data_IF_957211906984
#
_entry.id   IF_957211906984
#
_cell.length_a   1.000
_cell.length_b   1.000
_cell.length_c   1.000
_cell.angle_alpha   90.00
_cell.angle_beta   90.00
_cell.angle_gamma   90.00
#
_symmetry.space_group_name_H-M   'P 1'
#
loop_
_entity.id
_entity.type
_entity.pdbx_description
1 polymer ?
#
# COMPACT_ATOMS: atom_id res chain seq x y z
N UNK A 1 -7.30 -0.77 -7.49
CA UNK A 1 -6.17 -0.60 -7.98
C UNK A 1 -5.79 -1.68 -8.72
N UNK A 2 -4.28 -1.27 -9.07
CA UNK A 2 -3.70 -2.07 -10.29
C UNK A 2 -2.04 -2.13 -9.49
N UNK A 3 -2.02 -3.83 -9.71
CA UNK A 3 -0.86 -4.42 -8.65
C UNK A 3 -0.14 -4.99 -9.30
N UNK A 4 1.14 -4.48 -10.12
CA UNK A 4 1.91 -5.58 -11.16
C UNK A 4 3.48 -5.53 -9.84
N UNK A 5 4.31 -6.51 -11.07
CA UNK A 5 5.87 -6.58 -10.77
C UNK A 5 6.22 -5.41 -11.52
N UNK A 6 7.00 -4.58 -10.70
CA UNK A 6 7.84 -3.59 -11.29
C UNK A 6 8.79 -3.82 -12.63
N UNK A 7 8.52 -4.21 -13.90
CA UNK A 7 9.43 -4.75 -14.91
C UNK A 7 8.34 -4.75 -16.03
N UNK A 8 9.44 -3.79 -17.15
CA UNK A 8 8.42 -3.98 -18.50
C UNK A 8 8.80 -5.39 -19.25
N UNK A 9 7.73 -6.08 -20.15
CA UNK A 9 7.96 -7.36 -20.51
C UNK A 9 9.00 -7.36 -21.47
N UNK A 10 9.44 -6.00 -22.36
CA UNK A 10 10.37 -5.68 -23.24
C UNK A 10 11.75 -6.00 -23.10
N UNK A 11 12.14 -5.49 -21.98
CA UNK A 11 13.36 -5.19 -21.55
C UNK A 11 14.05 -5.07 -19.81
N UNK A 12 13.04 -5.46 -19.54
CA UNK A 12 13.20 -5.55 -17.94
C UNK A 12 13.22 -3.76 -17.11
N UNK A 13 12.64 -2.80 -18.09
CA UNK A 13 12.46 -1.69 -17.14
C UNK A 13 11.52 -1.50 -16.49
N UNK A 14 12.07 -0.58 -14.72
CA UNK A 14 10.92 -0.65 -13.94
C UNK A 14 9.84 0.24 -14.92
N UNK A 15 8.76 -0.04 -14.66
CA UNK A 15 7.28 0.43 -14.60
C UNK A 15 7.14 1.69 -13.97
N UNK A 16 7.66 1.13 -12.86
CA UNK A 16 7.57 3.09 -11.79
C UNK A 16 8.30 4.47 -12.18
N UNK A 17 9.29 3.93 -12.91
CA UNK A 17 9.60 5.28 -13.75
C UNK A 17 8.85 6.05 -14.96
N UNK A 18 7.71 4.96 -15.40
CA UNK A 18 6.87 5.70 -16.43
C UNK A 18 5.99 6.87 -15.87
N UNK A 19 4.89 6.83 -16.59
CA UNK A 19 3.70 7.35 -16.19
C UNK A 19 2.10 7.20 -16.61
N UNK A 20 1.37 7.20 -16.35
CA UNK A 20 -0.13 7.03 -16.84
C UNK A 20 -0.66 7.81 -17.69
N UNK A 21 -0.89 7.58 -18.60
CA UNK A 21 -1.57 8.60 -19.40
C UNK A 21 -2.91 7.74 -19.72
N UNK A 22 -4.19 8.99 -19.93
CA UNK A 22 -5.26 8.31 -19.47
C UNK A 22 -5.65 6.85 -18.98
N UNK A 23 -5.87 5.65 -19.61
CA UNK A 23 -5.99 4.38 -18.60
C UNK A 23 -5.03 3.33 -18.81
N UNK A 24 -3.58 4.10 -19.70
CA UNK A 24 -2.32 3.25 -19.70
C UNK A 24 -1.19 3.54 -19.07
N UNK A 25 -0.35 2.78 -18.65
CA UNK A 25 1.23 2.61 -18.06
C UNK A 25 1.84 3.05 -19.05
N UNK A 26 2.51 3.73 -19.13
CA UNK A 26 3.52 3.62 -20.48
C UNK A 26 5.08 3.68 -19.77
N UNK A 27 5.84 2.77 -20.29
CA UNK A 27 7.22 2.58 -19.57
C UNK A 27 8.40 3.29 -20.78
N UNK A 28 8.51 4.31 -19.52
CA UNK A 28 9.35 5.13 -19.79
C UNK A 28 11.02 5.06 -20.81
N UNK A 29 11.13 3.44 -21.11
CA UNK A 29 12.08 3.28 -22.38
C UNK A 29 11.90 3.34 -23.83
N UNK A 30 10.93 2.28 -24.01
CA UNK A 30 10.48 2.85 -25.67
C UNK A 30 9.08 2.83 -25.85
N UNK A 31 8.22 3.28 -24.67
CA UNK A 31 6.56 4.36 -24.80
C UNK A 31 5.77 2.70 -24.93
N UNK A 32 6.12 1.37 -24.88
CA UNK A 32 4.99 0.49 -24.39
C UNK A 32 3.84 0.87 -23.81
N UNK A 33 2.85 1.12 -24.24
CA UNK A 33 1.27 1.26 -23.20
C UNK A 33 0.90 0.04 -22.97
N UNK A 34 0.69 -0.22 -21.11
CA UNK A 34 -0.34 -1.23 -20.81
C UNK A 34 -1.67 -0.95 -20.38
N UNK A 35 -2.24 -1.60 -20.37
CA UNK A 35 -4.05 -2.19 -20.16
C UNK A 35 -4.28 -2.18 -18.69
N UNK A 36 -5.20 -1.59 -17.82
CA UNK A 36 -5.62 -2.01 -17.01
C UNK A 36 -5.72 -4.06 -16.41
N UNK A 37 -5.10 -4.40 -17.14
CA UNK A 37 -5.15 -6.17 -17.38
C UNK A 37 -3.75 -6.34 -17.66
N UNK A 38 -2.51 -5.36 -17.61
CA UNK A 38 -1.41 -5.77 -17.68
C UNK A 38 -1.26 -5.85 -19.36
N UNK A 39 -2.03 -5.87 -20.24
CA UNK A 39 -1.39 -6.42 -21.86
C UNK A 39 -0.88 -5.23 -22.27
N UNK A 40 -0.15 -5.61 -23.01
CA UNK A 40 0.48 -4.47 -23.98
C UNK A 40 -0.95 -3.93 -24.73
N UNK A 41 -0.71 -2.98 -25.42
CA UNK A 41 -1.83 -2.15 -26.09
C UNK A 41 -1.49 -1.58 -27.35
N UNK A 42 0.41 -0.91 -26.76
CA UNK A 42 0.79 -0.14 -28.28
C UNK A 42 2.32 -0.29 -28.18
N UNK A 43 2.45 -0.28 -29.25
CA UNK A 43 4.12 -0.29 -28.92
C UNK A 43 4.23 1.24 -30.16
N UNK A 44 4.81 2.06 -30.09
CA UNK A 44 5.01 3.26 -30.46
C UNK A 44 6.04 3.15 -31.76
N UNK A 45 6.82 2.36 -32.00
CA UNK A 45 7.28 1.96 -33.20
C UNK A 45 6.80 1.41 -33.86
N UNK A 46 5.83 0.60 -33.69
CA UNK A 46 5.11 -0.29 -34.98
C UNK A 46 3.46 -0.09 -34.91
N UNK A 47 3.37 1.46 -34.50
CA UNK A 47 1.66 1.66 -34.65
C UNK A 47 0.73 0.89 -35.32
N UNK A 48 0.65 0.61 -36.47
CA UNK A 48 0.05 -0.23 -36.73
C UNK A 48 -0.26 -1.76 -36.75
N UNK A 49 0.69 -2.26 -35.80
CA UNK A 49 0.89 -3.54 -34.86
C UNK A 49 0.01 -3.96 -33.83
N UNK A 50 -0.68 -4.72 -34.20
CA UNK A 50 -1.77 -5.12 -32.90
C UNK A 50 -0.49 -6.22 -32.11
N UNK A 51 -0.54 -5.35 -30.74
CA UNK A 51 0.42 -6.74 -29.80
C UNK A 51 0.28 -7.85 -29.59
N UNK A 52 0.55 -8.93 -29.40
CA UNK A 52 0.61 -9.69 -28.94
C UNK A 52 -0.32 -10.26 -27.48
N UNK A 53 -1.00 -11.22 -27.29
CA UNK A 53 -1.61 -11.01 -26.19
C UNK A 53 -0.92 -11.90 -25.15
N UNK A 54 0.40 -12.54 -25.31
CA UNK A 54 1.58 -12.61 -24.18
C UNK A 54 2.53 -11.92 -23.74
N UNK A 55 2.27 -10.22 -24.66
CA UNK A 55 2.96 -9.15 -23.80
C UNK A 55 2.33 -8.74 -23.32
N UNK A 56 2.63 -9.35 -21.37
CA UNK A 56 1.88 -8.96 -20.61
C UNK A 56 2.93 -8.30 -19.45
N UNK A 57 2.13 -7.39 -18.86
CA UNK A 57 2.98 -7.23 -17.25
C UNK A 57 2.29 -8.32 -17.03
N UNK A 58 3.44 -8.62 -15.24
CA UNK A 58 3.01 -9.80 -15.02
C UNK A 58 2.21 -8.75 -13.30
N UNK A 59 0.81 -9.59 -13.27
CA UNK A 59 -0.28 -8.76 -12.29
C UNK A 59 -0.67 -9.64 -11.02
N UNK A 60 -0.88 -8.67 -10.20
CA UNK A 60 -0.89 -9.06 -8.63
C UNK A 60 -2.49 -9.17 -7.94
N UNK A 61 -2.75 -10.28 -7.74
CA UNK A 61 -4.48 -9.59 -6.65
C UNK A 61 -4.36 -8.87 -5.66
N UNK A 62 -5.31 -8.12 -5.86
CA UNK A 62 -5.42 -6.79 -4.78
C UNK A 62 -6.69 -6.59 -4.61
N UNK A 63 -6.78 -6.39 -2.89
CA UNK A 63 -8.21 -5.92 -2.81
C UNK A 63 -7.51 -4.47 -2.02
N UNK A 64 -8.50 -3.31 -1.81
CA UNK A 64 -9.12 -2.42 -1.03
C UNK A 64 -9.30 -2.62 0.18
N UNK A 65 -9.09 -2.39 1.43
CA UNK A 65 -10.14 -2.27 2.70
C UNK A 65 -9.47 -1.67 3.82
N UNK A 66 -10.03 -0.95 4.77
CA UNK A 66 -9.53 -0.21 5.85
C UNK A 66 -8.51 1.27 5.28
N UNK A 67 -9.35 1.27 4.03
CA UNK A 67 -7.92 2.99 3.22
C UNK A 67 -7.09 2.13 3.16
N UNK A 68 -6.50 0.87 2.90
CA UNK A 68 -5.13 -0.15 2.75
C UNK A 68 -5.31 -0.64 1.48
N UNK A 69 -4.39 -0.83 0.58
CA UNK A 69 -4.20 -1.84 -0.28
C UNK A 69 -3.38 -3.42 -0.12
N UNK A 70 -4.15 -4.19 -0.21
CA UNK A 70 -3.94 -5.54 0.29
C UNK A 70 -3.70 -6.23 -0.94
N UNK A 71 -1.77 -7.36 -0.95
CA UNK A 71 -1.30 -7.70 -2.24
C UNK A 71 -1.47 -9.14 -1.57
N UNK A 72 -1.65 -9.80 -2.66
CA UNK A 72 -1.26 -11.63 -2.39
C UNK A 72 -0.81 -11.90 -3.99
N UNK A 73 -0.40 -13.42 -3.87
CA UNK A 73 0.54 -13.72 -5.01
C UNK A 73 -0.74 -14.68 -5.40
N UNK A 74 -1.75 -15.25 -3.74
CA UNK A 74 -2.92 -16.37 -4.20
C UNK A 74 -3.79 -15.16 -4.35
N UNK A 75 -5.06 -16.34 -3.93
CA UNK A 75 -6.21 -15.38 -3.45
C UNK A 75 -6.49 -14.20 -2.82
N UNK A 76 -6.77 -13.23 -2.73
CA UNK A 76 -6.90 -12.07 -2.03
C UNK A 76 -8.47 -12.07 -1.29
N UNK A 77 -8.59 -12.74 0.20
CA UNK A 77 -9.96 -13.03 0.80
C UNK A 77 -10.43 -11.22 1.62
N UNK A 78 -10.01 -10.61 1.35
CA UNK A 78 -10.18 -9.02 2.06
C UNK A 78 -11.31 -8.52 1.02
N UNK A 79 -12.50 -8.53 1.95
CA UNK A 79 -13.69 -7.66 1.29
C UNK A 79 -13.03 -6.30 1.27
N UNK A 80 -13.58 -6.19 -0.19
CA UNK A 80 -13.07 -4.42 -0.37
C UNK A 80 -14.56 -2.93 0.01
N UNK A 81 -13.90 -2.48 0.75
CA UNK A 81 -14.46 -1.62 1.64
C UNK A 81 -13.77 -0.08 1.34
N UNK A 82 -14.96 0.59 1.50
CA UNK A 82 -14.15 1.90 0.91
C UNK A 82 -14.77 3.73 2.18
N UNK A 83 -15.24 2.94 3.31
CA UNK A 83 -15.93 4.03 4.10
C UNK A 83 -14.64 4.13 5.33
N UNK A 84 -13.22 3.82 4.74
CA UNK A 84 -12.25 3.90 5.42
C UNK A 84 -11.38 5.13 4.74
N UNK A 85 -11.28 5.98 5.53
CA UNK A 85 -9.95 7.60 5.21
C UNK A 85 -8.72 7.39 5.72
N UNK A 86 -7.67 6.82 4.78
CA UNK A 86 -6.09 7.01 5.26
C UNK A 86 -6.01 8.33 5.98
N UNK A 87 -4.40 8.25 7.00
CA UNK A 87 -4.40 8.83 7.88
C UNK A 87 -3.13 9.65 7.83
N UNK A 88 -2.32 8.17 7.61
CA UNK A 88 -0.91 8.48 7.54
C UNK A 88 -0.25 6.45 7.34
N UNK A 89 1.01 6.20 7.13
CA UNK A 89 1.66 5.64 7.56
C UNK A 89 2.98 5.96 7.80
N UNK A 90 3.80 5.19 8.73
CA UNK A 90 5.10 5.86 9.29
C UNK A 90 5.71 4.37 9.14
N UNK A 91 7.22 4.84 9.20
CA UNK A 91 7.91 3.43 9.57
C UNK A 91 8.64 3.51 10.66
N UNK A 92 8.98 2.78 11.44
CA UNK A 92 9.36 2.15 12.94
C UNK A 92 10.84 1.36 12.65
N UNK A 93 11.89 1.47 13.51
CA UNK A 93 12.59 0.85 13.25
C UNK A 93 13.10 -0.02 15.26
N UNK A 94 11.78 -1.00 14.81
CA UNK A 94 11.57 -1.84 15.90
C UNK A 94 10.81 -2.92 15.74
N UNK A 95 10.51 -4.27 16.43
CA UNK A 95 10.07 -4.90 16.17
C UNK A 95 8.42 -5.07 15.89
N UNK A 96 7.86 -5.98 15.65
CA UNK A 96 6.46 -5.89 15.56
C UNK A 96 5.31 -5.88 16.52
N UNK A 97 6.04 -6.49 17.79
CA UNK A 97 5.53 -6.63 19.17
C UNK A 97 5.44 -5.47 20.37
N UNK A 98 6.85 -4.34 19.86
CA UNK A 98 7.51 -2.90 20.53
C UNK A 98 6.21 -1.69 19.14
N UNK A 99 6.02 -1.96 18.09
CA UNK A 99 4.63 -1.68 17.16
C UNK A 99 3.99 -1.17 17.66
N UNK A 100 3.21 -2.44 18.01
CA UNK A 100 2.15 -2.80 18.85
C UNK A 100 1.53 -2.07 19.95
N UNK A 101 2.93 -2.62 21.01
CA UNK A 101 2.99 -2.07 22.27
C UNK A 101 3.00 0.22 22.31
N UNK A 102 3.52 0.43 21.60
CA UNK A 102 3.54 1.75 21.35
C UNK A 102 2.40 2.60 20.44
N UNK A 103 1.52 1.84 19.83
CA UNK A 103 0.13 1.96 19.24
C UNK A 103 -0.72 2.37 20.65
N UNK A 104 -0.50 1.51 21.24
CA UNK A 104 -1.69 0.99 23.04
C UNK A 104 -1.52 2.40 23.56
N UNK A 105 -0.52 2.95 23.42
CA UNK A 105 -0.62 3.48 24.37
C UNK A 105 -1.37 5.34 23.79
N UNK A 106 -2.23 5.44 22.67
CA UNK A 106 -3.07 6.01 22.09
C UNK A 106 -4.09 6.02 21.20
N UNK A 107 -4.02 4.33 20.83
CA UNK A 107 -5.02 3.96 20.37
C UNK A 107 -5.34 2.46 21.06
N UNK A 108 -6.39 2.19 21.70
CA UNK A 108 -7.12 0.98 22.33
C UNK A 108 -7.99 0.07 21.08
N UNK A 109 -6.17 -1.12 20.84
CA UNK A 109 -6.55 -1.50 20.15
C UNK A 109 -7.07 -3.14 20.27
N UNK A 110 -8.41 -3.66 19.44
CA UNK A 110 -8.89 -5.09 20.03
C UNK A 110 -7.83 -6.19 19.39
N UNK A 111 -8.80 -7.15 19.39
CA UNK A 111 -7.68 -8.22 18.72
C UNK A 111 -7.70 -8.02 17.28
N UNK A 112 -6.75 -8.47 16.41
CA UNK A 112 -6.48 -8.49 15.06
C UNK A 112 -7.56 -9.24 14.30
N UNK A 113 -7.97 -8.19 13.40
CA UNK A 113 -8.60 -9.21 12.42
C UNK A 113 -7.92 -10.25 11.47
N UNK A 114 -8.61 -10.54 10.71
CA UNK A 114 -7.62 -10.96 9.21
C UNK A 114 -6.91 -10.56 8.76
N UNK A 115 -5.84 -10.27 8.24
CA UNK A 115 -4.73 -9.59 7.54
C UNK A 115 -4.32 -8.90 8.49
N UNK A 116 -3.53 -8.99 9.64
CA UNK A 116 -2.95 -8.36 10.83
C UNK A 116 -3.64 -6.39 10.58
N UNK A 117 -4.92 -6.45 10.68
CA UNK A 117 -5.61 -5.33 10.98
C UNK A 117 -6.11 -5.39 12.60
N UNK A 118 -5.78 -3.72 12.79
CA UNK A 118 -6.31 -4.13 14.82
C UNK A 118 -7.18 -2.87 14.27
N UNK A 119 -8.64 -3.32 15.08
CA UNK A 119 -9.44 -2.17 14.97
C UNK A 119 -9.75 -1.27 16.45
N UNK A 120 -10.09 -0.48 16.84
CA UNK A 120 -9.94 0.48 18.04
C UNK A 120 -11.59 -0.23 18.54
N UNK A 121 -12.00 -0.08 20.26
CA UNK A 121 -13.02 -0.60 20.44
C UNK A 121 -14.03 -0.33 19.90
N UNK A 122 -14.35 1.12 19.63
CA UNK A 122 -14.86 1.93 18.72
C UNK A 122 -15.22 1.44 16.88
N UNK A 123 -14.42 0.84 16.75
CA UNK A 123 -14.38 0.80 15.02
C UNK A 123 -14.53 1.86 14.43
N UNK A 124 -13.68 2.56 14.60
CA UNK A 124 -12.97 3.89 13.96
C UNK A 124 -11.80 4.19 13.70
N UNK A 125 -11.15 3.58 14.08
CA UNK A 125 -9.65 3.63 13.93
C UNK A 125 -9.27 2.25 13.62
N UNK A 126 -8.16 2.09 12.32
CA UNK A 126 -7.52 0.78 12.07
C UNK A 126 -6.66 1.27 11.88
N UNK A 127 -5.30 0.29 12.22
CA UNK A 127 -3.91 -0.09 12.16
C UNK A 127 -3.68 -0.90 11.57
N UNK A 128 -2.89 -1.02 10.63
CA UNK A 128 -2.23 -2.24 9.99
C UNK A 128 -0.50 -2.44 10.73
N UNK A 129 -0.10 -2.91 11.20
CA UNK A 129 1.37 -3.81 11.45
C UNK A 129 2.14 -4.13 10.47
N UNK A 130 2.85 -3.89 9.33
CA UNK A 130 3.16 -4.97 8.43
C UNK A 130 4.92 -4.90 8.80
N UNK A 131 5.17 -6.20 9.63
CA UNK A 131 6.50 -6.04 9.33
C UNK A 131 7.45 -6.15 8.11
N UNK A 132 8.59 -5.34 8.14
CA UNK A 132 9.31 -5.06 6.62
C UNK A 132 10.52 -5.85 7.03
N UNK A 133 10.97 -6.10 8.18
CA UNK A 133 12.36 -7.08 8.69
C UNK A 133 12.21 -7.49 10.07
N UNK A 134 13.07 -8.40 10.76
CA UNK A 134 13.21 -8.44 12.05
C UNK A 134 12.90 -6.75 13.25
N UNK A 135 13.47 -5.97 12.90
CA UNK A 135 13.80 -5.13 13.62
C UNK A 135 13.29 -3.25 12.64
N UNK A 136 12.65 -3.84 11.85
CA UNK A 136 11.44 -2.68 11.30
C UNK A 136 10.53 -3.34 11.00
N UNK A 137 9.44 -2.24 11.15
CA UNK A 137 7.80 -2.40 10.77
C UNK A 137 7.29 -0.98 10.22
N UNK A 138 6.20 -1.11 9.12
CA UNK A 138 5.63 0.20 8.97
C UNK A 138 4.45 -0.15 9.80
N UNK A 139 3.72 1.22 10.20
CA UNK A 139 2.22 0.92 10.52
C UNK A 139 1.59 2.06 9.50
N UNK A 140 0.48 1.34 9.35
CA UNK A 140 -0.38 1.76 8.37
C UNK A 140 -1.78 2.44 9.65
N UNK A 141 -2.26 3.62 9.75
CA UNK A 141 -3.78 3.86 10.11
C UNK A 141 -4.46 5.06 9.25
N UNK A 142 -5.18 4.17 9.60
CA UNK A 142 -6.69 5.20 8.78
C UNK A 142 -8.00 5.07 9.93
N UNK A 143 -9.17 6.07 9.49
CA UNK A 143 -10.15 6.06 10.36
C UNK A 143 -11.58 6.42 9.41
N UNK A 144 -12.55 6.23 9.91
CA UNK A 144 -14.14 6.19 9.62
C UNK A 144 -14.18 8.02 9.18
N UNK A 145 -13.63 8.67 10.29
CA UNK A 145 -14.00 10.04 10.61
C UNK A 145 -13.28 10.53 9.24
N UNK A 146 -14.17 11.26 8.33
CA UNK A 146 -13.87 12.27 7.26
C UNK A 146 -13.16 13.90 7.56
N UNK A 147 -13.33 13.99 9.25
CA UNK A 147 -13.40 15.49 9.95
C UNK A 147 -11.74 15.66 9.36
N UNK A 148 -11.44 16.17 9.46
CA UNK A 148 -9.69 17.06 9.06
C UNK A 148 -9.28 17.16 10.20
N UNK A 149 -10.07 17.95 11.98
CA UNK A 149 -8.97 17.72 12.71
C UNK A 149 -8.76 16.42 13.57
N UNK A 150 -9.60 15.85 13.81
CA UNK A 150 -9.73 14.76 14.88
C UNK A 150 -8.53 13.53 13.91
N UNK A 151 -8.27 13.37 12.31
CA UNK A 151 -7.70 13.09 11.36
C UNK A 151 -5.97 13.66 11.59
N UNK A 152 -5.85 15.19 11.75
CA UNK A 152 -4.48 15.66 11.82
C UNK A 152 -4.23 15.40 13.38
N UNK A 153 -4.71 14.87 14.44
CA UNK A 153 -4.48 14.71 15.63
C UNK A 153 -4.16 13.40 15.69
N UNK A 154 -5.16 12.16 15.06
CA UNK A 154 -4.10 11.14 14.73
C UNK A 154 -2.61 10.86 14.23
N UNK A 155 -2.58 11.93 12.76
CA UNK A 155 -1.43 11.78 12.10
C UNK A 155 -0.49 12.16 12.89
N UNK A 156 -1.03 13.46 14.25
CA UNK A 156 0.12 13.93 14.89
C UNK A 156 1.01 12.87 15.42
N UNK A 157 0.06 12.01 16.22
CA UNK A 157 0.03 11.44 17.46
C UNK A 157 1.08 10.62 16.70
N UNK A 158 0.68 9.89 15.40
CA UNK A 158 1.70 8.95 14.55
C UNK A 158 3.12 9.04 14.72
N UNK A 159 3.63 10.78 14.29
CA UNK A 159 4.62 11.29 14.23
C UNK A 159 5.14 11.44 15.79
N UNK A 160 4.74 11.28 16.45
CA UNK A 160 5.07 11.39 18.01
C UNK A 160 5.52 10.12 18.32
N UNK A 161 4.83 9.13 18.03
CA UNK A 161 5.42 7.34 18.13
C UNK A 161 6.47 7.20 17.70
N UNK A 162 6.80 7.64 16.24
CA UNK A 162 8.16 7.18 15.16
C UNK A 162 8.96 8.47 16.13
N UNK A 163 9.19 9.40 16.23
CA UNK A 163 10.38 10.02 17.13
C UNK A 163 10.59 9.18 18.52
N UNK A 164 9.56 8.67 19.12
CA UNK A 164 9.61 7.99 20.68
C UNK A 164 10.62 7.00 20.30
N UNK A 165 9.82 5.99 18.92
CA UNK A 165 11.00 4.48 19.41
C UNK A 165 11.72 4.89 18.64
N UNK A 166 12.13 5.74 17.45
CA UNK A 166 13.38 5.54 16.88
C UNK A 166 14.85 6.22 17.60
N UNK A 167 13.91 7.59 18.60
CA UNK A 167 15.18 8.43 19.49
C UNK A 167 15.28 6.93 20.59
N UNK A 168 14.63 6.52 21.36
CA UNK A 168 15.06 5.24 22.15
C UNK A 168 15.92 4.15 21.80
N UNK A 169 16.57 4.20 20.26
CA UNK A 169 17.36 3.17 20.26
C UNK A 169 18.88 4.17 20.00
N UNK A 170 18.95 5.14 19.85
CA UNK A 170 20.01 5.82 19.51
C UNK A 170 21.01 6.92 21.27
N UNK A 171 20.70 5.87 21.79
CA UNK A 171 21.26 5.79 23.41
C UNK A 171 21.60 4.54 23.83
#
# INVERSE_FOLDING_TARGET
>A
AHVWHDRCPHRGMRLSFGFVKENRLTCLYHGWEYGSDGGCQKIPAHPEVTPPKTLCADILNVSESYGMVFVSAGENTVETNTEWVSVRSIFLECDRAQALAGIAEFVEITEAQENQVYLNKGNTVAVAVQPCSRTSCAIHLSTRSTNPTPRLALAKRMVALRRKINQGLRT
#
